data_IF_744193251499
#
_entry.id   IF_744193251499
#
_cell.length_a   1.000
_cell.length_b   1.000
_cell.length_c   1.000
_cell.angle_alpha   90.00
_cell.angle_beta   90.00
_cell.angle_gamma   90.00
#
_symmetry.space_group_name_H-M   'P 1'
#
loop_
_entity.id
_entity.type
_entity.pdbx_description
1 polymer ?
#
# COMPACT_ATOMS: atom_id res chain seq x y z
N UNK A 1 10.70 -14.47 -12.01
CA UNK A 1 9.87 -14.10 -11.83
C UNK A 1 10.16 -13.81 -10.08
N UNK A 2 10.60 -15.06 -9.26
CA UNK A 2 10.64 -14.46 -7.96
C UNK A 2 12.61 -14.01 -7.68
N UNK A 3 13.39 -13.90 -8.68
CA UNK A 3 14.64 -13.85 -8.57
C UNK A 3 14.82 -11.78 -9.53
N UNK A 4 13.63 -11.69 -9.56
CA UNK A 4 13.59 -10.11 -10.44
C UNK A 4 13.50 -9.14 -9.45
N UNK A 5 14.18 -8.00 -9.33
CA UNK A 5 13.48 -6.84 -8.65
C UNK A 5 12.90 -6.27 -7.99
N UNK A 6 12.40 -5.90 -7.11
CA UNK A 6 11.01 -5.23 -6.86
C UNK A 6 10.68 -4.29 -7.35
N UNK A 7 11.64 -3.62 -7.54
CA UNK A 7 11.36 -1.95 -8.53
C UNK A 7 10.73 -2.03 -9.65
N UNK A 8 11.31 -3.19 -10.48
CA UNK A 8 10.59 -3.79 -11.85
C UNK A 8 8.95 -3.67 -12.16
N UNK A 9 8.54 -3.74 -10.69
CA UNK A 9 6.62 -3.93 -10.63
C UNK A 9 6.40 -3.56 -9.44
N UNK A 10 6.92 -2.76 -8.50
CA UNK A 10 6.20 -1.85 -7.21
C UNK A 10 5.47 -0.75 -8.10
N UNK A 11 4.75 -0.29 -7.25
CA UNK A 11 3.97 1.25 -7.95
C UNK A 11 5.24 2.51 -7.21
N UNK A 12 5.44 3.25 -8.38
CA UNK A 12 6.20 4.42 -7.69
C UNK A 12 5.56 5.55 -7.79
N UNK A 13 3.97 5.97 -8.37
CA UNK A 13 2.89 6.89 -8.24
C UNK A 13 2.50 7.09 -6.48
N UNK A 14 3.17 7.71 -5.65
CA UNK A 14 2.83 7.21 -4.39
C UNK A 14 2.06 8.42 -3.86
N UNK A 15 1.09 7.95 -3.26
CA UNK A 15 -0.27 8.63 -2.42
C UNK A 15 0.14 8.20 -1.10
N UNK A 16 0.42 9.48 -0.17
CA UNK A 16 1.02 9.63 0.59
C UNK A 16 -0.21 10.66 1.79
N UNK A 17 -0.17 10.37 2.89
CA UNK A 17 -0.16 11.06 4.28
C UNK A 17 0.89 11.81 4.94
N UNK A 18 0.60 13.02 6.04
CA UNK A 18 1.27 13.47 6.87
C UNK A 18 0.89 12.97 8.48
N UNK A 19 1.82 13.17 9.55
CA UNK A 19 1.22 12.60 10.39
C UNK A 19 0.28 13.42 10.97
N UNK A 20 -0.63 14.70 10.63
CA UNK A 20 -0.77 15.63 10.83
C UNK A 20 -2.25 16.14 10.22
N UNK A 21 -2.23 14.97 8.94
CA UNK A 21 -3.41 14.99 8.22
C UNK A 21 -4.22 14.51 9.54
N UNK A 22 -5.59 14.61 8.92
CA UNK A 22 -6.86 13.67 9.43
C UNK A 22 -7.10 12.45 9.12
N UNK A 23 -7.99 11.57 9.81
CA UNK A 23 -8.90 10.36 9.17
C UNK A 23 -9.25 10.97 8.42
N UNK A 24 -10.24 11.99 8.34
CA UNK A 24 -11.00 12.48 7.61
C UNK A 24 -10.60 12.11 6.37
N UNK A 25 -9.46 13.05 5.93
CA UNK A 25 -8.48 13.63 5.01
C UNK A 25 -8.23 11.31 4.43
N UNK A 26 -7.56 10.52 5.10
CA UNK A 26 -7.17 9.46 4.99
C UNK A 26 -8.41 8.74 4.49
N UNK A 27 -9.66 8.80 4.92
CA UNK A 27 -10.68 7.99 4.51
C UNK A 27 -10.88 8.67 3.24
N UNK A 28 -10.92 9.49 2.79
CA UNK A 28 -11.33 10.78 1.55
C UNK A 28 -10.45 10.23 0.00
N UNK A 29 -9.26 10.01 0.84
CA UNK A 29 -8.14 9.11 -0.53
C UNK A 29 -8.09 7.92 -0.57
N UNK A 30 -8.63 6.85 0.58
CA UNK A 30 -8.55 5.68 0.51
C UNK A 30 -9.77 5.11 -0.71
N UNK A 31 -10.75 6.22 -0.71
CA UNK A 31 -12.34 6.18 -1.54
C UNK A 31 -12.19 6.71 -2.98
N UNK A 32 -11.32 7.62 -2.78
CA UNK A 32 -11.43 8.61 -4.35
C UNK A 32 -10.47 8.07 -5.04
N UNK A 33 -8.75 7.35 -4.45
CA UNK A 33 -8.23 6.57 -5.22
C UNK A 33 -8.05 4.97 -5.04
N UNK A 34 -8.70 5.11 -4.72
CA UNK A 34 -9.51 3.29 -5.07
C UNK A 34 -8.25 2.50 -4.45
N UNK A 35 -7.57 2.52 -3.33
CA UNK A 35 -6.22 2.08 -2.44
C UNK A 35 -6.96 1.68 -1.38
N UNK A 36 -6.42 0.76 -0.49
CA UNK A 36 -6.32 0.17 0.71
C UNK A 36 -4.99 1.00 1.93
N UNK A 37 -4.25 1.93 1.15
CA UNK A 37 -3.28 1.30 2.28
C UNK A 37 -2.70 2.41 1.75
N UNK A 38 -2.29 3.72 2.50
CA UNK A 38 -1.27 4.43 2.71
C UNK A 38 -0.52 4.90 3.31
N UNK A 39 0.92 4.75 3.36
CA UNK A 39 2.07 4.93 3.65
C UNK A 39 2.13 6.65 4.69
N UNK A 40 2.42 7.32 5.52
CA UNK A 40 2.24 8.27 5.89
C UNK A 40 4.11 8.56 5.96
N UNK A 41 4.11 9.80 5.76
CA UNK A 41 5.48 10.53 5.53
C UNK A 41 5.96 11.71 6.45
N UNK A 42 7.08 12.10 6.79
CA UNK A 42 7.51 13.19 7.24
C UNK A 42 8.49 13.85 6.11
N UNK A 43 8.47 14.36 5.01
CA UNK A 43 8.86 15.00 3.96
C UNK A 43 8.99 13.81 2.71
N UNK A 44 10.33 13.01 3.24
CA UNK A 44 10.45 11.67 2.21
C UNK A 44 10.60 10.85 3.07
N UNK A 45 10.62 10.73 4.30
CA UNK A 45 10.91 9.46 5.29
C UNK A 45 9.57 9.24 5.71
N UNK A 46 9.34 7.26 5.74
CA UNK A 46 8.82 6.45 6.07
C UNK A 46 8.20 6.57 7.53
N UNK A 47 7.49 7.51 7.93
CA UNK A 47 7.23 6.78 9.32
C UNK A 47 6.01 6.46 9.96
N UNK A 48 4.68 5.84 8.75
CA UNK A 48 4.06 4.90 9.47
C UNK A 48 3.24 4.83 8.46
N UNK A 49 1.99 3.89 8.08
CA UNK A 49 0.93 3.01 7.29
C UNK A 49 -0.32 3.19 8.07
N UNK A 50 -1.20 3.51 7.59
CA UNK A 50 -2.87 3.59 7.56
C UNK A 50 -3.41 3.12 6.61
N UNK A 51 -4.83 2.21 7.07
CA UNK A 51 -5.02 1.28 5.86
C UNK A 51 -6.62 1.28 6.06
N UNK A 52 -7.77 0.98 5.17
CA UNK A 52 -8.79 0.68 5.53
C UNK A 52 -9.78 0.59 6.46
N UNK A 53 -8.58 -0.90 6.59
CA UNK A 53 -8.72 -1.57 8.16
C UNK A 53 -8.73 -0.77 9.41
N UNK A 54 -7.95 -0.11 9.21
CA UNK A 54 -7.85 0.90 10.59
C UNK A 54 -8.53 1.59 10.61
N UNK A 55 -9.24 2.64 9.70
CA UNK A 55 -10.08 3.33 10.00
C UNK A 55 -11.79 2.22 10.29
N UNK A 56 -12.10 1.51 9.48
CA UNK A 56 -13.24 0.58 9.65
C UNK A 56 -12.94 0.23 11.69
N UNK A 57 -12.31 -0.68 12.23
CA UNK A 57 -11.82 -1.04 12.99
C UNK A 57 -12.11 -0.18 14.28
N UNK A 58 -11.84 1.12 14.07
CA UNK A 58 -12.39 2.24 15.15
C UNK A 58 -13.99 2.06 15.02
N UNK A 59 -14.67 2.09 14.48
CA UNK A 59 -16.18 1.83 14.20
C UNK A 59 -16.64 3.59 14.73
N UNK A 60 -16.16 4.33 14.24
CA UNK A 60 -16.32 5.90 14.14
C UNK A 60 -17.85 6.43 13.00
N UNK A 61 -18.31 7.47 13.86
CA UNK A 61 -18.39 8.37 12.71
C UNK A 61 -18.17 9.20 11.61
N UNK A 62 -18.62 9.70 10.79
CA UNK A 62 -17.99 10.34 9.45
C UNK A 62 -17.57 11.82 10.13
N UNK A 63 -18.09 12.43 10.81
CA UNK A 63 -17.85 13.50 11.78
C UNK A 63 -16.15 12.98 12.72
N UNK A 64 -16.35 12.23 13.38
CA UNK A 64 -15.65 12.31 14.40
C UNK A 64 -14.18 12.05 13.48
N UNK A 65 -14.06 11.18 12.78
CA UNK A 65 -12.87 11.16 11.81
C UNK A 65 -12.55 12.41 11.54
N UNK A 66 -12.74 13.63 11.55
CA UNK A 66 -12.03 14.72 11.19
C UNK A 66 -11.41 16.04 11.85
N UNK A 67 -11.20 14.98 13.30
CA UNK A 67 -11.11 15.74 15.31
C UNK A 67 -9.79 14.79 15.12
N UNK A 68 -9.31 13.43 14.57
CA UNK A 68 -8.70 12.66 14.91
C UNK A 68 -7.54 12.47 13.71
N UNK A 69 -6.03 12.54 14.34
CA UNK A 69 -4.99 13.03 13.16
C UNK A 69 -4.68 11.37 13.36
N UNK A 70 -3.99 11.19 11.98
CA UNK A 70 -3.33 9.93 11.51
C UNK A 70 -2.52 9.28 12.45
N UNK A 71 -1.00 10.11 13.15
CA UNK A 71 -0.62 9.43 13.86
C UNK A 71 -1.09 9.00 15.38
N UNK A 72 -2.25 9.31 15.72
CA UNK A 72 -2.73 8.73 16.60
C UNK A 72 -3.57 7.43 16.09
N UNK A 73 -3.40 7.17 14.85
CA UNK A 73 -3.67 5.42 14.49
C UNK A 73 -3.09 4.97 13.66
N UNK A 74 -2.17 5.43 13.30
CA UNK A 74 -0.81 4.76 12.43
C UNK A 74 -0.48 4.11 12.84
N UNK A 75 -0.16 2.34 11.94
CA UNK A 75 1.52 1.67 12.19
C UNK A 75 2.62 1.84 12.34
N UNK A 76 3.20 2.13 13.50
CA UNK A 76 5.09 2.69 13.08
C UNK A 76 5.71 1.66 13.23
N UNK A 77 5.58 0.30 13.66
CA UNK A 77 6.02 -0.91 13.07
C UNK A 77 6.18 -1.43 11.94
N UNK A 78 6.52 -0.92 10.71
CA UNK A 78 6.47 -1.51 9.40
C UNK A 78 7.87 -2.87 8.83
N UNK A 79 6.72 -3.70 8.57
CA UNK A 79 7.60 -3.83 7.26
C UNK A 79 8.53 -3.83 6.36
N UNK A 80 9.66 -3.65 5.93
CA UNK A 80 9.73 -2.95 4.56
C UNK A 80 10.99 -3.49 3.75
N UNK A 81 10.94 -3.14 2.44
CA UNK A 81 11.95 -3.60 1.55
C UNK A 81 12.28 -2.38 0.69
N UNK A 82 13.78 -3.27 0.19
CA UNK A 82 14.44 -2.62 -0.70
C UNK A 82 14.04 -2.49 -2.01
N UNK A 83 14.65 -1.72 -3.33
CA UNK A 83 13.73 -1.32 -4.47
C UNK A 83 14.72 -2.74 -5.61
N UNK A 84 15.80 -2.87 -5.32
CA UNK A 84 16.87 -4.48 -5.54
C UNK A 84 16.40 -5.48 -4.68
N UNK A 85 16.20 -5.58 -3.80
CA UNK A 85 15.56 -6.83 -3.17
C UNK A 85 14.26 -7.67 -3.77
N UNK A 86 14.61 -8.92 -4.15
CA UNK A 86 14.09 -10.02 -4.78
C UNK A 86 12.56 -10.23 -4.93
N UNK A 87 11.32 -10.33 -5.69
CA UNK A 87 10.41 -10.12 -5.62
C UNK A 87 9.72 -11.39 -4.40
N UNK A 88 10.38 -12.68 -4.77
CA UNK A 88 10.14 -13.74 -3.84
C UNK A 88 10.44 -13.27 -2.61
N UNK A 89 10.89 -11.95 -2.04
CA UNK A 89 11.41 -11.25 -0.81
C UNK A 89 9.88 -10.99 -0.33
N UNK A 90 9.13 -10.11 -1.25
CA UNK A 90 7.70 -9.41 -0.57
C UNK A 90 6.85 -10.63 -0.91
N UNK A 91 6.73 -11.53 -1.86
CA UNK A 91 5.45 -12.80 -2.00
C UNK A 91 5.80 -13.51 -0.50
N UNK A 92 7.02 -13.52 -0.12
CA UNK A 92 7.13 -14.17 1.61
C UNK A 92 6.77 -13.59 2.36
N UNK A 93 7.27 -12.07 2.67
CA UNK A 93 6.59 -11.10 3.52
C UNK A 93 5.14 -11.17 3.58
N UNK A 94 4.42 -10.53 2.35
CA UNK A 94 2.65 -10.92 2.06
C UNK A 94 2.12 -12.12 2.42
N UNK A 95 2.96 -13.13 2.10
CA UNK A 95 2.19 -14.79 2.51
C UNK A 95 2.14 -15.04 3.64
N UNK A 96 2.74 -14.68 4.40
CA UNK A 96 3.50 -14.74 6.37
C UNK A 96 2.53 -14.23 7.27
N UNK A 97 2.32 -12.77 6.45
CA UNK A 97 1.68 -11.74 7.08
C UNK A 97 0.65 -11.64 6.62
N UNK A 98 -0.42 -11.11 7.69
CA UNK A 98 -2.04 -10.66 7.46
C UNK A 98 -2.11 -9.17 6.85
N UNK A 99 -0.95 -8.73 5.83
CA UNK A 99 -1.05 -7.17 5.44
C UNK A 99 -0.87 -7.81 4.02
N UNK A 100 -1.62 -6.82 2.93
CA UNK A 100 -1.40 -7.14 2.00
C UNK A 100 -0.56 -5.71 0.75
N UNK A 101 0.11 -4.83 2.10
CA UNK A 101 0.78 -3.72 1.16
C UNK A 101 2.43 -3.55 1.41
N UNK A 102 3.74 -3.50 1.39
CA UNK A 102 4.78 -3.40 1.79
C UNK A 102 5.30 -1.96 1.28
N UNK A 103 5.65 -0.83 1.98
CA UNK A 103 6.12 -0.22 1.65
C UNK A 103 7.82 -0.14 1.38
N UNK A 104 8.29 0.29 -0.29
CA UNK A 104 9.90 0.66 -0.43
C UNK A 104 10.02 1.52 -0.38
N UNK A 105 11.65 1.14 0.04
CA UNK A 105 12.40 2.17 1.26
C UNK A 105 13.55 2.06 0.40
N UNK A 106 14.32 3.10 0.29
CA UNK A 106 15.90 3.24 0.30
C UNK A 106 16.65 3.74 1.10
N UNK A 107 17.65 3.23 1.26
CA UNK A 107 19.17 3.13 2.62
C UNK A 107 19.02 4.41 3.19
N UNK A 108 18.44 5.54 2.58
CA UNK A 108 18.23 6.44 3.85
C UNK A 108 16.84 6.61 4.70
N UNK A 109 15.58 5.43 4.42
CA UNK A 109 14.55 5.14 4.90
C UNK A 109 13.57 6.20 4.34
N UNK A 110 13.96 6.62 2.95
CA UNK A 110 12.81 7.21 2.06
C UNK A 110 12.20 6.65 1.22
N UNK A 111 10.74 6.50 1.21
CA UNK A 111 9.81 5.95 0.86
C UNK A 111 10.07 6.49 -0.67
N UNK A 112 10.09 5.12 -1.68
CA UNK A 112 10.55 5.12 -3.08
C UNK A 112 9.36 4.00 -3.67
N UNK A 113 8.92 3.63 -2.74
CA UNK A 113 7.58 2.60 -4.03
C UNK A 113 6.65 1.99 -2.86
N UNK A 114 6.10 1.46 -3.46
CA UNK A 114 4.68 0.12 -2.59
C UNK A 114 4.54 -0.79 -3.42
N UNK A 115 4.42 -2.27 -2.70
CA UNK A 115 3.78 -3.58 -3.38
C UNK A 115 2.98 -4.01 -3.04
N UNK A 116 2.46 -4.64 -3.29
CA UNK A 116 1.22 -5.32 -2.92
C UNK A 116 0.75 -6.38 -3.32
N UNK A 117 -0.11 -7.65 -2.83
CA UNK A 117 -0.38 -8.73 -3.19
C UNK A 117 -1.05 -8.47 -4.39
N UNK A 118 -1.39 -7.64 -4.59
CA UNK A 118 -2.20 -7.58 -6.33
C UNK A 118 -0.97 -6.76 -7.65
N UNK A 119 0.05 -6.34 -7.01
CA UNK A 119 1.10 -6.33 -8.29
C UNK A 119 1.94 -7.30 -8.39
N UNK A 120 2.08 -8.52 -7.23
CA UNK A 120 2.57 -9.72 -7.39
C UNK A 120 1.33 -10.54 -8.02
N UNK A 121 0.48 -11.10 -8.06
CA UNK A 121 -0.19 -11.63 -9.03
C UNK A 121 -1.16 -10.75 -10.34
N UNK A 122 -1.10 -9.43 -10.50
CA UNK A 122 -0.77 -9.01 -12.05
C UNK A 122 0.45 -9.19 -12.54
N UNK A 123 1.64 -9.06 -11.99
CA UNK A 123 2.83 -9.54 -12.74
C UNK A 123 2.57 -11.36 -12.91
N UNK A 124 2.80 -12.05 -12.29
CA UNK A 124 2.52 -13.45 -12.57
C UNK A 124 1.75 -13.85 -13.21
N UNK A 125 0.44 -12.65 -13.45
CA UNK A 125 -0.79 -13.39 -14.39
C UNK A 125 -0.28 -13.27 -15.70
N UNK A 126 -0.30 -11.69 -16.09
CA UNK A 126 0.53 -10.97 -17.02
C UNK A 126 1.94 -11.85 -17.90
N UNK A 127 2.61 -11.95 -17.35
CA UNK A 127 3.92 -13.06 -17.52
C UNK A 127 3.17 -14.77 -17.94
N UNK A 128 2.17 -15.54 -17.74
CA UNK A 128 1.63 -16.71 -17.86
C UNK A 128 0.46 -16.65 -19.02
N UNK A 129 -0.15 -15.74 -19.03
CA UNK A 129 -1.36 -15.00 -20.00
C UNK A 129 -1.41 -13.55 -20.54
N UNK A 130 -0.70 -13.21 -21.56
CA UNK A 130 -0.64 -12.14 -21.89
C UNK A 130 -1.65 -11.78 -22.14
N UNK A 131 -2.72 -12.32 -22.45
CA UNK A 131 -4.20 -12.39 -23.33
C UNK A 131 -5.47 -11.71 -22.38
N UNK A 132 -5.89 -10.89 -22.96
CA UNK A 132 -6.93 -9.80 -21.81
C UNK A 132 -8.14 -11.02 -21.66
N UNK A 133 -8.45 -10.95 -20.25
CA UNK A 133 -9.57 -12.04 -20.07
C UNK A 133 -10.95 -11.17 -19.41
N UNK A 134 -10.64 -9.48 -20.06
CA UNK A 134 -11.83 -8.81 -19.87
C UNK A 134 -13.27 -8.95 -20.41
N UNK A 135 -13.13 -10.21 -21.79
CA UNK A 135 -14.68 -10.50 -21.64
C UNK A 135 -15.50 -11.24 -20.86
N UNK A 136 -14.79 -11.68 -19.63
CA UNK A 136 -15.37 -12.02 -18.31
C UNK A 136 -15.35 -11.46 -17.60
N UNK A 137 -15.42 -10.27 -17.34
CA UNK A 137 -15.41 -9.03 -16.96
C UNK A 137 -17.21 -8.51 -17.50
N UNK A 138 -18.28 -8.28 -16.53
CA UNK A 138 -19.76 -7.72 -16.51
C UNK A 138 -18.70 -6.09 -16.67
N UNK A 139 -19.44 -5.45 -17.49
CA UNK A 139 -19.52 -4.00 -18.13
C UNK A 139 -19.42 -2.85 -17.33
N UNK A 140 -19.96 -3.63 -15.63
CA UNK A 140 -20.66 -2.67 -14.72
C UNK A 140 -19.69 -3.15 -13.26
N UNK A 141 -18.54 -3.38 -12.92
CA UNK A 141 -18.43 -3.31 -12.15
C UNK A 141 -17.29 -2.44 -11.76
#
# INVERSE_FOLDING_TARGET
MMNEAIHTIMSSRLITLTPDDTLGKAREMLMAKRVHHLPVVEGKRLVGMITSWDLFKLGLSAADYQNIKVREVMTTKLATLEPDQHIGAAAEVLMEHLFHAIPIVNEKGELVGIITSYDLLRYSYNKEYPENLDKFIPENM
#
